data_IF_898698652715
#
_entry.id   IF_898698652715
#
_cell.length_a   1.000
_cell.length_b   1.000
_cell.length_c   1.000
_cell.angle_alpha   90.00
_cell.angle_beta   90.00
_cell.angle_gamma   90.00
#
_symmetry.space_group_name_H-M   'P 1'
#
loop_
_entity.id
_entity.type
_entity.pdbx_description
1 polymer ?
#
# COMPACT_ATOMS: atom_id res chain seq x y z
N UNK A 1 15.16 -5.26 26.38
CA UNK A 1 16.46 -4.57 26.87
C UNK A 1 16.70 -4.16 25.39
N UNK A 2 16.96 -2.87 25.64
CA UNK A 2 17.09 -1.94 24.30
C UNK A 2 18.66 -2.23 23.96
N UNK A 3 18.57 -2.12 22.34
CA UNK A 3 19.89 -2.06 21.29
C UNK A 3 19.69 -1.04 20.80
N UNK A 4 19.93 0.18 21.77
CA UNK A 4 21.04 0.86 20.83
C UNK A 4 21.92 1.17 20.21
N UNK A 5 21.69 0.81 18.66
CA UNK A 5 23.28 1.07 17.91
C UNK A 5 23.72 2.88 17.95
N UNK A 6 25.10 3.04 18.42
CA UNK A 6 25.64 3.87 18.22
C UNK A 6 25.82 4.95 16.25
N UNK A 7 24.86 5.41 16.03
CA UNK A 7 25.76 5.94 14.83
C UNK A 7 26.37 7.75 15.12
N UNK A 8 27.39 7.41 14.42
CA UNK A 8 28.10 8.97 13.90
C UNK A 8 28.62 9.81 15.36
N UNK A 9 30.25 10.11 15.45
CA UNK A 9 30.72 10.53 15.61
C UNK A 9 32.06 11.02 14.56
N UNK A 10 30.62 12.25 13.85
CA UNK A 10 31.09 13.31 13.03
C UNK A 10 31.82 14.49 14.35
N UNK A 11 33.09 14.71 14.59
CA UNK A 11 33.88 15.49 15.13
C UNK A 11 34.00 16.91 14.70
N UNK A 12 32.99 17.96 14.38
CA UNK A 12 33.60 19.02 13.93
C UNK A 12 34.84 19.87 14.23
N UNK A 13 36.20 19.45 13.66
CA UNK A 13 37.22 20.26 13.78
C UNK A 13 37.07 21.84 13.63
N UNK A 14 36.36 22.40 14.16
CA UNK A 14 36.42 23.80 14.10
C UNK A 14 37.08 24.31 15.11
N UNK A 15 38.56 24.69 14.95
CA UNK A 15 39.00 25.23 15.98
C UNK A 15 40.32 26.42 15.31
N UNK A 16 39.99 27.23 15.53
CA UNK A 16 41.16 28.64 15.68
C UNK A 16 41.79 28.90 14.15
N UNK A 17 41.70 28.94 13.02
CA UNK A 17 42.02 30.33 12.20
C UNK A 17 41.95 31.49 12.59
N UNK A 18 42.80 31.90 13.65
CA UNK A 18 43.17 33.10 13.96
C UNK A 18 45.18 33.65 14.32
N UNK A 19 45.76 33.53 13.18
CA UNK A 19 47.04 34.24 13.29
C UNK A 19 47.08 34.47 11.61
N UNK A 20 47.00 35.60 10.93
CA UNK A 20 47.52 36.63 9.74
C UNK A 20 48.30 37.17 10.66
N UNK A 21 49.32 36.58 10.99
CA UNK A 21 50.40 37.90 11.23
C UNK A 21 51.64 38.57 10.00
N UNK A 22 50.86 39.81 9.96
CA UNK A 22 51.57 40.62 8.69
C UNK A 22 52.43 40.87 8.87
N UNK A 23 53.49 40.77 8.08
CA UNK A 23 55.05 40.50 7.60
C UNK A 23 55.75 41.83 6.36
N UNK A 24 56.35 42.23 6.82
CA UNK A 24 56.54 43.61 5.57
C UNK A 24 56.89 43.36 3.84
N UNK A 25 56.50 44.11 3.32
CA UNK A 25 56.74 43.89 1.90
C UNK A 25 58.39 43.73 1.49
N UNK A 26 58.39 42.40 0.79
CA UNK A 26 59.99 41.81 0.56
C UNK A 26 60.22 42.90 -0.43
N UNK A 27 61.44 43.74 -0.60
CA UNK A 27 61.92 44.37 -1.92
C UNK A 27 63.12 43.25 -2.44
N UNK A 28 62.88 43.69 -3.86
CA UNK A 28 63.54 43.01 -4.60
C UNK A 28 64.68 42.75 -4.47
N UNK A 29 65.82 41.84 -3.84
CA UNK A 29 66.81 41.62 -3.35
C UNK A 29 67.03 40.25 -3.61
N UNK A 30 68.03 39.90 -3.80
CA UNK A 30 69.09 38.29 -4.14
C UNK A 30 69.15 37.82 -3.02
N UNK A 31 68.33 36.97 -2.59
CA UNK A 31 68.89 36.23 -1.39
C UNK A 31 69.27 35.04 -1.52
N UNK A 32 70.58 34.62 -0.77
CA UNK A 32 71.30 33.50 -1.01
C UNK A 32 70.23 32.11 -0.84
N UNK A 33 70.77 30.73 -1.44
CA UNK A 33 69.87 29.62 -1.43
C UNK A 33 69.66 29.12 -0.06
N UNK A 34 68.63 28.81 -0.25
CA UNK A 34 68.26 28.03 1.84
C UNK A 34 68.89 26.61 1.03
N UNK A 35 70.57 26.19 1.62
CA UNK A 35 71.21 24.85 1.64
C UNK A 35 70.71 24.58 3.56
N UNK A 36 70.89 23.41 3.42
CA UNK A 36 71.15 23.05 4.78
C UNK A 36 72.75 22.88 5.18
N UNK A 37 72.39 23.94 6.21
CA UNK A 37 73.64 24.35 7.05
C UNK A 37 75.10 23.54 7.51
N UNK A 38 74.35 22.20 8.06
CA UNK A 38 75.22 21.32 8.35
C UNK A 38 75.40 20.16 7.46
N UNK A 39 74.85 20.35 5.90
CA UNK A 39 75.55 19.49 4.91
C UNK A 39 76.69 20.93 4.06
N UNK A 40 76.33 22.07 4.72
CA UNK A 40 77.50 22.87 3.57
C UNK A 40 78.36 23.23 4.60
N UNK A 41 78.45 23.01 6.06
CA UNK A 41 79.77 22.68 7.31
C UNK A 41 80.43 21.51 6.48
N UNK A 42 79.65 20.46 6.42
CA UNK A 42 80.25 19.16 6.52
C UNK A 42 81.16 19.12 4.92
N UNK A 43 80.58 19.75 3.68
CA UNK A 43 81.27 19.84 2.31
C UNK A 43 82.05 20.72 2.76
N UNK A 44 82.25 21.89 3.59
CA UNK A 44 83.27 22.99 3.83
C UNK A 44 84.82 22.39 4.70
N UNK A 45 84.22 21.54 5.60
CA UNK A 45 85.40 20.78 6.11
C UNK A 45 85.64 19.57 6.18
N UNK A 46 85.59 19.60 4.75
CA UNK A 46 86.22 18.47 3.49
C UNK A 46 86.71 19.36 2.54
N UNK A 47 87.40 20.49 2.37
CA UNK A 47 87.94 21.43 1.88
C UNK A 47 87.41 22.10 0.80
N UNK A 48 85.83 21.76 0.05
CA UNK A 48 85.27 22.59 -0.65
C UNK A 48 84.93 23.94 -0.25
N UNK A 49 85.25 24.83 -1.44
CA UNK A 49 85.04 26.23 -0.93
C UNK A 49 83.12 26.59 -1.11
N UNK A 50 82.80 27.31 -0.13
CA UNK A 50 81.65 27.61 0.00
C UNK A 50 80.68 28.04 -0.65
N UNK A 51 81.42 28.72 -1.63
CA UNK A 51 80.65 29.02 -3.07
C UNK A 51 80.17 27.53 -3.66
N UNK A 52 80.85 26.65 -3.93
CA UNK A 52 80.91 25.45 -4.42
C UNK A 52 79.80 24.94 -3.70
N UNK A 53 79.88 24.52 -2.80
CA UNK A 53 79.22 23.76 -1.66
C UNK A 53 77.58 24.20 -1.73
N UNK A 54 77.84 25.47 -1.61
CA UNK A 54 76.39 26.27 -1.24
C UNK A 54 75.79 25.73 -2.78
N UNK A 55 76.18 25.97 -4.19
CA UNK A 55 75.75 25.44 -6.08
C UNK A 55 75.62 24.22 -6.00
N UNK A 56 75.90 22.73 -5.29
CA UNK A 56 75.99 22.08 -4.99
C UNK A 56 74.93 21.46 -4.53
N UNK A 57 74.70 22.23 -3.18
CA UNK A 57 73.42 21.63 -2.92
C UNK A 57 72.10 22.39 -2.96
N UNK A 58 72.05 22.84 -4.17
CA UNK A 58 71.35 23.47 -4.14
C UNK A 58 70.63 22.97 -5.62
N UNK A 59 71.84 22.36 -6.08
CA UNK A 59 71.41 21.79 -7.84
C UNK A 59 70.64 20.18 -6.83
N UNK A 60 71.23 19.64 -5.91
CA UNK A 60 70.89 18.26 -5.86
C UNK A 60 69.64 18.63 -4.68
N UNK A 61 68.80 19.82 -4.42
CA UNK A 61 67.84 19.98 -3.70
C UNK A 61 67.82 19.22 -2.19
N UNK A 62 69.05 19.60 -1.49
CA UNK A 62 69.63 19.07 -0.34
C UNK A 62 69.21 17.24 -0.08
N UNK A 63 69.51 17.08 -1.36
CA UNK A 63 69.53 15.08 -0.66
C UNK A 63 70.62 14.56 -0.40
N UNK A 64 71.32 14.92 0.67
CA UNK A 64 72.43 14.42 1.43
C UNK A 64 74.18 14.77 0.74
N UNK A 65 74.89 14.55 1.67
CA UNK A 65 76.37 15.63 1.28
C UNK A 65 77.08 14.74 0.00
N UNK A 66 76.37 13.34 -0.42
CA UNK A 66 77.36 11.98 -0.86
C UNK A 66 76.84 12.54 -1.97
N UNK A 67 75.80 13.23 -2.65
CA UNK A 67 74.80 13.45 -4.09
C UNK A 67 75.08 14.84 -4.06
N UNK A 68 76.44 15.35 -3.28
CA UNK A 68 76.42 17.14 -3.83
C UNK A 68 78.23 16.96 -4.03
N UNK A 69 78.69 15.81 -3.19
CA UNK A 69 80.12 15.69 -3.46
C UNK A 69 80.23 15.64 -4.97
N UNK A 70 79.42 14.13 -5.61
CA UNK A 70 79.11 13.53 -6.90
C UNK A 70 79.02 14.88 -7.75
N UNK A 71 77.97 15.70 -7.68
CA UNK A 71 77.84 16.52 -8.42
C UNK A 71 79.09 18.12 -8.25
N UNK A 72 79.52 17.95 -7.11
CA UNK A 72 80.88 19.13 -7.33
C UNK A 72 82.14 17.98 -8.44
N UNK A 73 82.21 16.79 -8.27
CA UNK A 73 83.56 16.20 -8.91
C UNK A 73 82.67 16.14 -10.46
N UNK A 74 81.66 16.17 -10.74
CA UNK A 74 81.60 16.61 -12.12
C UNK A 74 81.10 17.66 -12.77
N UNK A 75 81.58 18.58 -12.43
CA UNK A 75 81.36 20.17 -12.47
C UNK A 75 82.70 20.97 -11.96
N UNK A 76 83.16 20.02 -11.65
CA UNK A 76 85.03 20.94 -11.09
C UNK A 76 85.68 21.40 -11.68
N UNK A 77 85.42 21.80 -13.30
CA UNK A 77 86.16 22.49 -14.59
C UNK A 77 85.64 24.22 -14.69
N UNK A 78 84.37 23.70 -14.02
CA UNK A 78 83.20 25.05 -14.82
C UNK A 78 83.47 26.25 -13.75
N UNK A 79 84.18 27.04 -14.51
CA UNK A 79 84.46 28.61 -14.86
C UNK A 79 84.02 29.75 -13.79
N UNK A 80 82.60 29.39 -13.92
CA UNK A 80 81.71 30.03 -12.73
C UNK A 80 81.06 29.06 -11.38
N UNK A 81 81.75 28.17 -10.84
CA UNK A 81 81.99 27.16 -9.28
C UNK A 81 81.96 28.14 -8.49
N UNK A 82 82.93 28.64 -8.71
CA UNK A 82 83.37 29.91 -7.69
C UNK A 82 82.58 31.08 -7.96
N UNK A 83 81.58 31.62 -8.67
CA UNK A 83 80.90 32.52 -8.08
C UNK A 83 79.83 32.47 -7.85
N UNK A 84 79.30 33.84 -7.00
CA UNK A 84 78.05 33.17 -5.79
C UNK A 84 77.11 33.12 -6.54
N UNK A 85 76.40 32.01 -6.18
CA UNK A 85 74.84 31.82 -6.92
C UNK A 85 73.76 32.12 -6.81
N UNK A 86 73.28 33.12 -7.01
CA UNK A 86 71.79 33.64 -6.86
C UNK A 86 71.26 32.91 -7.53
N UNK A 87 70.15 32.99 -6.88
CA UNK A 87 69.14 32.15 -7.10
C UNK A 87 67.39 33.18 -7.23
N UNK A 88 67.05 33.08 -8.05
CA UNK A 88 65.75 33.76 -8.27
C UNK A 88 64.39 32.44 -7.61
N UNK A 89 63.75 33.03 -6.60
CA UNK A 89 62.90 32.14 -5.68
C UNK A 89 61.84 31.29 -6.80
N UNK A 90 62.06 30.37 -6.75
CA UNK A 90 61.00 29.69 -7.59
C UNK A 90 59.70 30.14 -7.65
N UNK A 91 58.94 30.76 -8.25
CA UNK A 91 57.37 31.30 -8.36
C UNK A 91 56.41 30.42 -7.16
N UNK A 92 56.35 30.77 -6.12
CA UNK A 92 55.14 30.50 -5.66
C UNK A 92 54.22 30.77 -5.42
N UNK A 93 53.44 29.27 -6.34
CA UNK A 93 51.71 29.68 -6.74
C UNK A 93 51.19 30.46 -6.19
N UNK A 94 50.54 31.64 -7.06
CA UNK A 94 50.13 32.85 -6.34
C UNK A 94 49.41 32.27 -5.28
N UNK A 95 48.85 32.68 -4.05
CA UNK A 95 48.19 32.58 -2.62
C UNK A 95 46.83 32.61 -3.39
N UNK A 96 45.91 33.35 -4.38
CA UNK A 96 44.94 32.90 -4.90
C UNK A 96 44.51 31.71 -5.32
N UNK A 97 45.35 30.90 -6.34
CA UNK A 97 45.73 29.45 -7.13
C UNK A 97 45.84 28.50 -6.33
N UNK A 98 46.75 28.53 -4.82
CA UNK A 98 46.43 27.37 -3.93
C UNK A 98 45.30 27.81 -2.95
N UNK A 99 44.67 28.67 -2.63
CA UNK A 99 43.30 28.66 -2.33
C UNK A 99 42.39 28.77 -3.42
N UNK A 100 42.21 28.70 -4.42
CA UNK A 100 41.28 28.12 -5.55
C UNK A 100 41.42 26.60 -5.18
N UNK A 101 42.44 25.51 -5.02
CA UNK A 101 42.66 24.18 -5.74
C UNK A 101 42.26 23.72 -4.52
N UNK A 102 42.77 24.57 -3.20
CA UNK A 102 41.96 23.39 -1.64
C UNK A 102 40.39 24.41 -1.54
N UNK A 103 40.02 25.46 -2.09
CA UNK A 103 39.05 24.79 -2.48
C UNK A 103 38.14 24.48 -3.36
N UNK A 104 38.79 23.66 -4.04
CA UNK A 104 38.17 22.51 -5.25
C UNK A 104 38.01 21.53 -4.22
N UNK A 105 39.28 20.98 -3.71
CA UNK A 105 39.46 19.96 -3.15
C UNK A 105 38.29 19.59 -2.05
N UNK A 106 37.81 20.79 -0.92
CA UNK A 106 36.84 20.81 0.14
C UNK A 106 35.45 20.77 -1.01
N UNK A 107 34.91 21.53 -1.94
CA UNK A 107 34.01 21.47 -2.80
C UNK A 107 33.88 19.85 -3.29
N UNK A 108 34.73 19.06 -3.95
CA UNK A 108 34.72 17.84 -4.73
C UNK A 108 34.91 16.55 -3.19
N UNK A 109 35.20 17.17 -1.96
CA UNK A 109 34.87 16.22 -1.48
C UNK A 109 33.36 15.55 -0.54
N UNK A 110 33.07 17.58 -0.34
CA UNK A 110 31.50 17.63 0.27
C UNK A 110 30.42 16.85 -0.64
N UNK A 111 31.00 17.60 -2.11
CA UNK A 111 29.95 16.94 -3.20
C UNK A 111 29.78 15.21 -3.26
N UNK A 112 31.08 14.54 -2.66
CA UNK A 112 31.38 13.02 -2.57
C UNK A 112 30.25 12.58 -1.38
N UNK A 113 30.54 13.50 -0.39
CA UNK A 113 29.47 12.82 0.99
C UNK A 113 28.00 12.96 0.62
N UNK A 114 27.88 14.01 0.11
CA UNK A 114 26.40 14.05 -0.38
C UNK A 114 25.77 13.45 -1.37
N UNK A 115 26.23 12.21 -2.23
CA UNK A 115 26.47 11.67 -3.47
C UNK A 115 26.22 10.29 -1.93
N UNK A 116 27.26 9.97 -1.61
CA UNK A 116 27.18 9.09 -0.64
C UNK A 116 26.37 8.75 0.26
N UNK A 117 25.71 10.18 0.38
CA UNK A 117 24.23 10.26 1.98
C UNK A 117 23.31 10.47 0.80
N UNK A 118 23.23 10.43 -0.26
CA UNK A 118 21.86 10.70 -1.15
C UNK A 118 21.71 8.92 -1.18
N UNK A 119 22.76 8.19 -2.15
CA UNK A 119 22.86 6.53 -1.63
C UNK A 119 22.44 5.66 -1.04
N UNK A 120 22.79 6.18 0.30
CA UNK A 120 22.51 5.85 1.16
C UNK A 120 21.13 5.79 2.16
N UNK A 121 20.30 6.57 1.82
CA UNK A 121 19.19 7.21 1.81
C UNK A 121 17.79 5.88 0.90
N UNK A 122 18.86 6.28 -0.21
CA UNK A 122 17.94 5.25 -1.17
C UNK A 122 18.16 3.90 -1.20
N UNK A 123 19.20 3.38 -0.48
CA UNK A 123 18.89 2.21 -0.09
C UNK A 123 18.44 1.77 1.44
N UNK A 124 18.41 2.90 2.43
CA UNK A 124 17.09 2.62 3.60
C UNK A 124 15.65 2.90 3.06
N UNK A 125 15.42 3.70 1.83
CA UNK A 125 14.12 3.63 1.24
C UNK A 125 13.65 2.51 0.54
N UNK A 126 14.90 1.85 -0.49
CA UNK A 126 14.72 0.94 -0.89
C UNK A 126 14.20 -0.38 -0.05
N UNK A 127 14.84 -0.45 1.31
CA UNK A 127 14.73 -1.41 2.44
C UNK A 127 12.96 -1.25 3.16
N UNK A 128 13.06 0.10 3.25
CA UNK A 128 11.88 -0.05 3.83
C UNK A 128 10.49 -0.35 3.05
N UNK A 129 10.62 -0.58 1.60
CA UNK A 129 9.61 -0.89 0.15
C UNK A 129 9.92 -2.53 0.10
N UNK A 130 11.33 -2.63 0.52
CA UNK A 130 11.24 -4.03 0.12
C UNK A 130 10.49 -4.99 1.68
N UNK A 131 10.89 -4.07 2.67
CA UNK A 131 9.75 -5.27 4.22
C UNK A 131 8.64 -4.48 4.15
N UNK A 132 8.55 -3.37 3.46
CA UNK A 132 6.56 -3.11 3.21
C UNK A 132 6.19 -4.42 2.32
N UNK A 133 6.37 -4.80 1.54
CA UNK A 133 6.42 -5.72 0.27
C UNK A 133 5.82 -7.02 0.92
N UNK A 134 7.26 -7.28 1.85
CA UNK A 134 6.99 -8.46 2.14
C UNK A 134 6.68 -9.24 3.33
N UNK A 135 6.26 -8.09 4.29
CA UNK A 135 5.29 -7.81 5.25
C UNK A 135 3.55 -8.20 4.32
N UNK A 136 3.21 -7.39 3.62
CA UNK A 136 1.97 -7.91 2.88
C UNK A 136 1.80 -9.16 2.06
N UNK A 137 2.84 -9.44 1.40
CA UNK A 137 3.61 -10.84 0.78
C UNK A 137 3.43 -11.84 1.76
N UNK A 138 3.37 -11.90 2.93
CA UNK A 138 3.53 -12.96 3.81
C UNK A 138 2.02 -12.80 4.44
N UNK A 139 1.50 -11.87 4.46
CA UNK A 139 -0.25 -11.42 5.30
C UNK A 139 -1.27 -12.01 4.22
N UNK A 140 -0.58 -11.88 2.56
CA UNK A 140 -1.45 -12.75 1.42
C UNK A 140 -1.30 -13.95 1.32
N UNK A 141 -0.07 -14.58 1.79
CA UNK A 141 -0.03 -15.91 2.05
C UNK A 141 -1.05 -16.52 3.67
N UNK A 142 -0.78 -16.16 4.57
CA UNK A 142 -2.16 -16.35 5.62
C UNK A 142 -2.48 -16.28 5.60
N UNK A 143 -3.55 -15.49 4.78
CA UNK A 143 -4.90 -15.15 4.35
C UNK A 143 -5.44 -16.18 3.80
N UNK A 144 -4.45 -16.41 2.49
CA UNK A 144 -4.65 -17.50 1.71
C UNK A 144 -5.02 -19.01 2.60
N UNK A 145 -4.20 -19.32 3.31
CA UNK A 145 -4.08 -20.28 4.05
C UNK A 145 -5.02 -20.28 4.94
N UNK A 146 -5.19 -19.07 5.81
CA UNK A 146 -6.76 -19.25 6.78
C UNK A 146 -8.05 -19.67 5.76
N UNK A 147 -7.93 -19.00 4.26
CA UNK A 147 -9.39 -19.29 3.92
C UNK A 147 -9.09 -20.64 3.30
N UNK A 148 -8.14 -20.93 3.39
CA UNK A 148 -8.19 -22.63 2.91
C UNK A 148 -8.46 -23.70 3.91
N UNK A 149 -7.91 -23.24 5.00
CA UNK A 149 -8.51 -23.80 6.13
C UNK A 149 -9.76 -23.97 6.65
N UNK A 150 -10.19 -22.63 6.55
CA UNK A 150 -11.94 -22.73 6.73
C UNK A 150 -12.29 -23.32 6.00
N UNK A 151 -12.28 -23.29 4.55
CA UNK A 151 -13.01 -24.26 3.61
C UNK A 151 -12.56 -26.12 4.15
N UNK A 152 -11.77 -26.29 4.15
CA UNK A 152 -11.44 -27.33 4.55
C UNK A 152 -12.63 -27.91 6.39
N UNK A 153 -12.55 -27.19 7.21
CA UNK A 153 -13.36 -27.06 8.53
C UNK A 153 -14.46 -27.13 7.86
N UNK A 154 -15.43 -26.25 6.68
CA UNK A 154 -16.60 -26.33 6.78
C UNK A 154 -17.07 -27.83 5.86
N UNK A 155 -16.24 -28.41 4.94
CA UNK A 155 -16.27 -29.42 3.93
C UNK A 155 -16.45 -30.59 5.36
N UNK A 156 -15.54 -30.55 6.34
CA UNK A 156 -14.97 -31.65 7.53
C UNK A 156 -16.48 -31.55 8.61
N UNK A 157 -17.02 -29.95 8.62
CA UNK A 157 -18.31 -30.57 9.58
C UNK A 157 -19.58 -30.54 8.53
N UNK A 158 -19.82 -30.54 7.10
CA UNK A 158 -20.46 -30.94 6.05
C UNK A 158 -20.37 -32.42 6.38
N UNK A 159 -18.96 -32.92 5.99
CA UNK A 159 -19.12 -34.37 6.15
C UNK A 159 -19.19 -34.77 7.44
N UNK A 160 -19.30 -34.36 8.55
CA UNK A 160 -19.55 -35.19 10.16
C UNK A 160 -21.33 -34.74 10.04
N UNK A 161 -21.72 -33.54 9.85
CA UNK A 161 -23.21 -33.63 9.64
C UNK A 161 -24.09 -34.59 8.67
N UNK A 162 -23.81 -34.86 7.61
CA UNK A 162 -24.19 -35.58 6.57
C UNK A 162 -23.76 -36.99 7.51
N UNK A 163 -23.12 -37.79 8.26
CA UNK A 163 -22.89 -38.13 8.53
C UNK A 163 -23.58 -39.03 10.04
N UNK A 164 -24.08 -38.00 10.81
CA UNK A 164 -24.89 -38.03 11.85
C UNK A 164 -26.10 -37.66 11.26
N UNK A 165 -26.66 -37.32 10.13
CA UNK A 165 -28.06 -37.50 9.34
C UNK A 165 -28.19 -38.49 8.59
N UNK A 166 -26.69 -39.40 8.16
CA UNK A 166 -26.70 -41.09 7.93
C UNK A 166 -26.98 -41.96 8.93
N UNK A 167 -26.57 -41.94 10.25
CA UNK A 167 -26.48 -42.56 10.73
C UNK A 167 -28.22 -42.62 11.79
N UNK A 168 -28.80 -41.20 11.80
CA UNK A 168 -29.87 -40.80 12.36
C UNK A 168 -31.14 -41.87 11.33
N UNK A 169 -31.07 -41.78 9.73
CA UNK A 169 -32.03 -42.44 8.56
C UNK A 169 -31.63 -43.93 9.08
N UNK A 170 -30.34 -44.40 9.42
CA UNK A 170 -30.09 -45.92 9.59
C UNK A 170 -31.07 -46.09 10.74
N UNK A 171 -30.85 -45.33 12.16
CA UNK A 171 -31.94 -45.77 13.11
C UNK A 171 -33.42 -45.83 13.13
N UNK A 172 -33.58 -44.53 12.01
CA UNK A 172 -35.04 -44.40 11.70
C UNK A 172 -35.82 -45.65 10.60
N UNK A 173 -34.72 -46.19 9.99
CA UNK A 173 -34.91 -47.29 8.95
C UNK A 173 -35.11 -48.73 9.59
N UNK A 174 -34.39 -48.92 11.00
CA UNK A 174 -34.37 -49.93 11.75
C UNK A 174 -35.76 -50.11 12.43
N UNK A 175 -35.89 -48.98 13.04
CA UNK A 175 -37.23 -49.05 14.01
C UNK A 175 -38.60 -49.42 12.98
N UNK A 176 -38.45 -48.52 11.78
CA UNK A 176 -39.64 -48.96 10.91
C UNK A 176 -39.45 -49.82 10.15
N UNK A 177 -38.47 -51.08 10.13
CA UNK A 177 -38.52 -52.33 9.23
C UNK A 177 -39.16 -53.29 10.81
N UNK A 178 -38.50 -53.19 12.23
CA UNK A 178 -39.30 -53.53 13.35
C UNK A 178 -40.85 -53.74 13.53
N UNK A 179 -40.90 -52.34 13.25
CA UNK A 179 -42.55 -52.13 12.86
C UNK A 179 -43.35 -52.97 11.83
N UNK A 180 -42.70 -52.82 10.74
CA UNK A 180 -43.35 -53.82 9.41
C UNK A 180 -43.20 -55.35 9.54
N UNK A 181 -41.74 -55.77 10.72
CA UNK A 181 -41.88 -57.20 11.09
C UNK A 181 -42.62 -57.53 11.95
N UNK A 182 -43.42 -56.62 12.78
CA UNK A 182 -44.01 -56.99 13.78
C UNK A 182 -45.53 -56.92 13.15
N UNK A 183 -45.78 -56.33 11.91
CA UNK A 183 -47.39 -56.19 11.37
C UNK A 183 -46.97 -57.18 10.37
N UNK A 184 -46.16 -58.40 10.25
CA UNK A 184 -46.00 -58.97 9.01
C UNK A 184 -45.38 -58.85 7.78
N UNK A 185 -45.41 -57.51 7.36
CA UNK A 185 -44.87 -56.94 6.19
C UNK A 185 -43.43 -56.99 5.78
N UNK A 186 -43.08 -57.31 4.86
CA UNK A 186 -41.20 -56.93 4.28
C UNK A 186 -40.40 -55.96 4.62
N UNK A 187 -39.52 -56.47 5.05
CA UNK A 187 -38.60 -55.37 5.34
C UNK A 187 -38.34 -54.47 4.32
N UNK A 188 -38.22 -52.62 4.76
CA UNK A 188 -37.34 -52.34 3.54
C UNK A 188 -36.01 -52.09 3.03
N UNK A 189 -35.45 -52.09 2.19
CA UNK A 189 -34.02 -51.47 2.02
C UNK A 189 -34.14 -49.92 2.21
N UNK A 190 -33.04 -49.22 2.15
CA UNK A 190 -32.37 -47.72 2.52
C UNK A 190 -33.48 -47.25 1.49
N UNK A 191 -33.06 -47.79 -0.22
CA UNK A 191 -33.09 -47.05 -1.31
C UNK A 191 -35.12 -47.03 -1.54
N UNK A 192 -35.72 -48.27 -1.04
CA UNK A 192 -37.51 -47.48 -0.87
C UNK A 192 -38.04 -47.02 0.24
N UNK A 193 -36.87 -47.18 1.08
CA UNK A 193 -37.49 -46.09 2.88
C UNK A 193 -37.67 -44.74 2.19
N UNK A 194 -36.18 -44.10 1.67
CA UNK A 194 -36.16 -43.05 0.77
C UNK A 194 -36.96 -42.74 -0.07
N UNK A 195 -37.43 -43.57 -1.07
CA UNK A 195 -38.34 -43.55 -1.75
C UNK A 195 -40.01 -43.19 -1.53
N UNK A 196 -40.08 -43.95 -0.41
CA UNK A 196 -41.38 -44.17 0.48
C UNK A 196 -41.80 -42.46 1.32
N UNK A 197 -40.44 -42.03 1.86
CA UNK A 197 -40.60 -40.88 2.47
C UNK A 197 -40.65 -39.51 1.46
N UNK A 198 -39.49 -39.68 0.43
CA UNK A 198 -39.69 -38.72 -0.81
C UNK A 198 -41.00 -38.40 -1.72
N UNK A 199 -41.69 -39.77 -1.77
CA UNK A 199 -43.08 -40.09 -2.35
C UNK A 199 -43.79 -38.99 -1.38
N UNK A 200 -43.56 -38.93 -0.05
CA UNK A 200 -45.08 -38.74 0.76
C UNK A 200 -44.77 -37.27 1.25
N UNK A 201 -43.54 -36.58 0.98
CA UNK A 201 -42.70 -35.40 1.10
C UNK A 201 -43.68 -34.53 -0.54
N UNK A 202 -43.54 -35.14 -1.69
CA UNK A 202 -43.98 -34.81 -2.39
C UNK A 202 -45.51 -34.92 -2.80
N UNK A 203 -46.29 -36.06 -1.90
CA UNK A 203 -47.98 -35.89 -1.83
C UNK A 203 -47.93 -34.70 -0.72
N UNK A 204 -47.44 -34.34 0.47
CA UNK A 204 -47.13 -33.66 1.12
C UNK A 204 -47.40 -32.26 0.62
N UNK A 205 -46.23 -32.25 -0.14
CA UNK A 205 -46.56 -30.82 -0.98
C UNK A 205 -47.33 -30.57 -2.00
N UNK A 206 -47.68 -31.37 -2.81
CA UNK A 206 -48.96 -31.17 -3.78
C UNK A 206 -50.40 -30.59 -2.48
N UNK A 207 -50.73 -31.65 -1.14
CA UNK A 207 -51.53 -31.36 -0.55
C UNK A 207 -51.40 -29.79 -0.17
N UNK A 208 -50.62 -29.21 0.27
CA UNK A 208 -49.94 -27.85 0.89
C UNK A 208 -50.44 -27.24 -0.17
N UNK A 209 -49.85 -27.38 -1.34
CA UNK A 209 -50.47 -26.50 -2.87
C UNK A 209 -51.38 -26.68 -2.98
N UNK A 210 -52.33 -27.47 -2.72
CA UNK A 210 -53.95 -27.59 -3.35
C UNK A 210 -54.92 -26.59 -1.87
N UNK A 211 -54.32 -26.73 -0.75
CA UNK A 211 -54.95 -26.22 0.29
C UNK A 211 -54.35 -24.41 0.13
N UNK A 212 -53.52 -24.07 -0.19
CA UNK A 212 -53.17 -23.18 -0.31
C UNK A 212 -53.83 -22.18 -2.08
N UNK A 213 -53.86 -23.29 -2.84
CA UNK A 213 -54.95 -22.76 -4.15
C UNK A 213 -56.18 -22.94 -4.00
N UNK A 214 -56.95 -23.55 -2.90
CA UNK A 214 -58.16 -23.62 -1.64
C UNK A 214 -58.57 -22.43 -1.11
N UNK A 215 -57.50 -21.98 -0.53
CA UNK A 215 -57.01 -21.23 0.38
C UNK A 215 -57.59 -19.68 -0.49
N UNK A 216 -57.01 -19.63 -1.76
CA UNK A 216 -57.30 -18.70 -2.54
C UNK A 216 -58.55 -18.72 -3.23
N UNK A 217 -59.45 -19.72 -3.26
CA UNK A 217 -60.90 -19.64 -4.42
C UNK A 217 -62.18 -19.41 -3.53
N UNK A 218 -62.15 -19.15 -2.05
CA UNK A 218 -62.48 -18.64 -0.63
C UNK A 218 -62.75 -17.29 -0.85
N UNK A 219 -61.59 -16.79 -0.97
CA UNK A 219 -61.94 -15.16 -0.78
C UNK A 219 -61.46 -14.12 -2.18
N UNK A 220 -62.40 -15.19 -3.44
CA UNK A 220 -62.89 -14.28 -4.70
C UNK A 220 -64.01 -13.85 -4.59
N UNK A 221 -64.27 -13.13 -3.58
CA UNK A 221 -65.48 -11.81 -3.30
C UNK A 221 -64.48 -10.88 -2.21
N UNK A 222 -63.88 -9.65 -3.42
CA UNK A 222 -63.32 -8.45 -2.81
C UNK A 222 -61.58 -8.69 -2.89
N UNK A 223 -61.41 -7.64 -3.58
CA UNK A 223 -60.24 -7.14 -4.06
C UNK A 223 -58.74 -8.28 -4.63
N UNK A 224 -58.37 -7.30 -5.94
CA UNK A 224 -57.23 -8.71 -6.24
C UNK A 224 -55.94 -8.41 -5.87
N UNK A 225 -55.11 -9.56 -5.00
CA UNK A 225 -54.09 -9.69 -4.83
C UNK A 225 -53.40 -9.63 -5.88
N UNK A 226 -52.28 -8.98 -6.21
CA UNK A 226 -51.21 -8.46 -7.19
C UNK A 226 -50.19 -9.26 -7.04
N UNK A 227 -49.95 -10.09 -8.12
CA UNK A 227 -49.09 -11.03 -8.27
C UNK A 227 -47.65 -10.25 -8.41
N UNK A 228 -46.28 -11.24 -7.49
CA UNK A 228 -45.24 -10.67 -7.76
C UNK A 228 -44.65 -9.67 -8.74
N UNK A 229 -45.04 -10.33 -10.14
CA UNK A 229 -45.10 -9.74 -11.32
C UNK A 229 -45.09 -8.62 -11.63
N UNK A 230 -46.39 -8.06 -10.76
CA UNK A 230 -46.83 -6.74 -11.17
C UNK A 230 -45.98 -5.77 -10.60
N UNK A 231 -45.62 -5.89 -9.24
CA UNK A 231 -44.83 -5.09 -8.71
C UNK A 231 -43.60 -4.94 -9.20
N UNK A 232 -42.70 -6.10 -9.63
CA UNK A 232 -41.36 -5.90 -10.35
C UNK A 232 -41.52 -5.52 -11.48
N UNK A 233 -42.23 -5.18 -12.18
CA UNK A 233 -42.84 -4.44 -13.45
C UNK A 233 -42.90 -2.96 -12.86
N UNK A 234 -43.99 -2.48 -11.68
CA UNK A 234 -43.64 -0.91 -11.48
C UNK A 234 -42.51 -0.76 -10.84
N UNK A 235 -42.08 -1.05 -10.45
CA UNK A 235 -40.26 -0.93 -9.97
C UNK A 235 -39.50 -0.86 -10.91
N UNK A 236 -39.57 -1.56 -11.66
CA UNK A 236 -38.93 -1.51 -13.43
C UNK A 236 -39.12 -0.28 -14.27
N UNK A 237 -40.49 0.14 -14.16
CA UNK A 237 -41.54 1.68 -14.71
C UNK A 237 -40.61 2.61 -13.86
N UNK A 238 -40.67 2.42 -12.38
CA UNK A 238 -39.81 3.84 -11.58
C UNK A 238 -38.26 4.09 -12.08
N UNK A 239 -37.45 2.65 -12.25
CA UNK A 239 -35.89 2.64 -12.42
C UNK A 239 -35.70 3.16 -13.69
N UNK A 240 -36.67 3.09 -14.73
CA UNK A 240 -36.59 3.58 -16.30
C UNK A 240 -36.89 4.86 -15.92
N UNK A 241 -37.71 5.70 -15.60
CA UNK A 241 -38.20 7.19 -15.60
C UNK A 241 -36.70 7.69 -14.55
N UNK A 242 -36.64 6.86 -13.59
CA UNK A 242 -35.13 7.31 -12.96
C UNK A 242 -33.68 7.63 -14.01
N UNK A 243 -33.40 6.33 -15.06
CA UNK A 243 -32.70 6.50 -15.91
C UNK A 243 -32.77 7.80 -16.98
N UNK A 244 -34.21 7.75 -17.59
CA UNK A 244 -34.25 8.87 -18.24
C UNK A 244 -33.87 10.04 -17.80
N UNK A 245 -34.08 11.07 -16.21
CA UNK A 245 -33.53 11.95 -15.77
C UNK A 245 -31.97 12.02 -15.41
N UNK A 246 -31.50 10.67 -14.89
CA UNK A 246 -30.00 10.83 -14.70
C UNK A 246 -28.72 10.48 -15.52
N UNK A 247 -29.47 9.55 -17.21
CA UNK A 247 -28.86 9.09 -18.03
C UNK A 247 -27.99 7.93 -17.63
N UNK A 248 -26.61 8.38 -18.10
CA UNK A 248 -26.07 7.05 -17.86
C UNK A 248 -25.12 7.11 -16.13
N UNK A 249 -25.48 8.07 -15.16
CA UNK A 249 -24.99 8.04 -14.17
C UNK A 249 -25.20 7.14 -13.32
N UNK A 250 -24.23 5.68 -12.74
CA UNK A 250 -24.48 4.54 -11.78
C UNK A 250 -24.89 4.69 -10.82
N UNK A 251 -23.82 6.09 -10.11
CA UNK A 251 -24.23 6.36 -8.83
C UNK A 251 -25.55 6.39 -8.29
N UNK A 252 -26.48 6.95 -8.53
CA UNK A 252 -28.08 6.80 -7.88
C UNK A 252 -27.98 5.39 -7.97
N UNK A 253 -27.84 4.60 -8.48
CA UNK A 253 -28.47 2.96 -8.56
C UNK A 253 -27.39 2.12 -7.35
N UNK A 254 -26.25 2.48 -7.75
CA UNK A 254 -25.28 1.83 -6.87
C UNK A 254 -25.93 2.16 -5.48
N UNK A 255 -26.35 3.58 -5.26
CA UNK A 255 -27.02 4.38 -3.82
C UNK A 255 -27.86 3.50 -3.46
N UNK A 256 -28.77 3.46 -4.76
CA UNK A 256 -30.18 2.74 -3.84
C UNK A 256 -29.50 0.92 -4.02
N UNK A 257 -29.09 0.44 -4.63
CA UNK A 257 -28.35 -1.08 -4.29
C UNK A 257 -28.05 -1.14 -2.78
N UNK A 258 -26.82 -0.07 -2.47
CA UNK A 258 -26.23 0.10 -1.07
C UNK A 258 -27.33 0.05 0.09
N UNK A 259 -28.30 0.92 -0.18
CA UNK A 259 -29.27 0.70 0.90
C UNK A 259 -30.17 -0.18 0.85
N UNK A 260 -30.61 -0.85 -0.12
CA UNK A 260 -31.26 -1.57 0.08
C UNK A 260 -30.95 -3.58 0.16
N UNK A 261 -29.52 -3.18 -0.10
CA UNK A 261 -28.53 -4.35 0.52
C UNK A 261 -28.14 -4.31 1.75
N UNK A 262 -27.89 -3.15 2.41
CA UNK A 262 -27.77 -3.13 4.06
C UNK A 262 -28.79 -3.63 4.48
N UNK A 263 -30.41 -3.28 4.27
CA UNK A 263 -30.92 -3.82 5.29
C UNK A 263 -31.63 -5.14 4.77
N UNK A 264 -31.55 -5.95 3.60
CA UNK A 264 -31.48 -7.08 3.26
C UNK A 264 -30.40 -8.08 3.75
N UNK A 265 -29.30 -7.50 4.28
CA UNK A 265 -28.27 -8.06 4.99
C UNK A 265 -28.66 -8.26 6.04
N UNK A 266 -29.10 -7.31 7.13
CA UNK A 266 -29.23 -7.00 8.12
C UNK A 266 -30.86 -6.70 8.82
N UNK A 267 -31.67 -7.18 8.53
CA UNK A 267 -33.22 -6.72 8.73
C UNK A 267 -33.25 -6.20 9.48
N UNK A 268 -32.81 -6.85 11.14
CA UNK A 268 -33.31 -6.69 12.27
C UNK A 268 -32.08 -5.31 12.80
N UNK A 269 -31.55 -4.46 12.19
CA UNK A 269 -31.17 -3.34 12.31
C UNK A 269 -31.41 -2.16 11.75
N UNK A 270 -32.01 -1.37 13.16
CA UNK A 270 -32.87 -0.31 13.12
C UNK A 270 -32.57 0.98 11.71
N UNK A 271 -30.97 1.19 12.18
CA UNK A 271 -30.46 1.94 11.17
C UNK A 271 -30.52 1.57 9.83
N UNK A 272 -30.67 0.83 9.15
CA UNK A 272 -30.61 0.64 8.00
C UNK A 272 -32.08 0.90 7.25
N UNK A 273 -33.23 0.10 8.65
CA UNK A 273 -34.98 0.59 8.14
C UNK A 273 -35.15 2.04 8.29
N UNK A 274 -34.20 2.86 8.44
CA UNK A 274 -34.38 4.47 8.36
C UNK A 274 -33.18 5.30 7.57
N UNK A 275 -33.40 5.71 6.91
CA UNK A 275 -33.18 6.35 5.75
C UNK A 275 -33.60 7.97 5.77
N UNK A 276 -32.64 8.71 6.11
CA UNK A 276 -32.45 10.59 6.30
C UNK A 276 -32.27 10.58 4.71
N UNK A 277 -33.58 11.90 4.17
CA UNK A 277 -32.66 11.97 2.86
C UNK A 277 -32.85 13.62 2.81
N UNK A 278 -32.72 14.22 4.23
CA UNK A 278 -31.98 15.02 4.62
C UNK A 278 -30.07 15.24 4.23
N UNK A 279 -29.79 14.02 4.34
CA UNK A 279 -27.66 13.75 3.97
C UNK A 279 -28.15 14.40 3.02
N UNK A 280 -26.92 14.94 2.65
CA UNK A 280 -26.37 15.91 1.89
C UNK A 280 -26.22 14.80 0.61
N UNK A 281 -25.49 13.85 0.69
CA UNK A 281 -24.96 12.67 0.07
C UNK A 281 -26.29 11.40 -0.62
N UNK A 282 -27.14 11.32 0.28
CA UNK A 282 -28.27 10.91 -0.12
C UNK A 282 -29.48 11.81 -0.96
N UNK A 283 -29.95 12.74 -0.31
CA UNK A 283 -30.05 14.18 -1.34
C UNK A 283 -29.68 14.23 -2.59
N UNK A 284 -28.44 14.64 -2.83
CA UNK A 284 -27.79 14.63 -4.32
C UNK A 284 -27.94 13.35 -4.91
N UNK A 285 -28.28 12.51 -4.55
CA UNK A 285 -27.90 11.21 -5.44
C UNK A 285 -29.72 10.50 -5.33
N UNK A 286 -30.31 10.58 -4.95
CA UNK A 286 -31.27 9.82 -4.62
C UNK A 286 -32.73 10.73 -4.15
N UNK A 287 -32.82 11.48 -3.67
CA UNK A 287 -33.49 12.77 -3.07
C UNK A 287 -33.94 13.60 -4.22
N UNK A 288 -33.14 13.81 -5.19
CA UNK A 288 -33.18 14.95 -6.31
C UNK A 288 -34.26 14.39 -7.09
N UNK A 289 -34.53 12.88 -7.05
CA UNK A 289 -35.23 11.87 -8.14
C UNK A 289 -36.49 11.34 -7.38
N UNK A 290 -37.45 12.17 -7.64
CA UNK A 290 -39.01 11.55 -7.15
C UNK A 290 -39.31 10.13 -7.26
N UNK A 291 -39.28 9.70 -8.16
CA UNK A 291 -39.52 7.79 -8.62
C UNK A 291 -38.45 7.25 -8.29
N UNK A 292 -37.45 7.73 -7.64
CA UNK A 292 -35.87 7.19 -6.50
C UNK A 292 -36.85 6.99 -5.20
N UNK A 293 -37.21 7.95 -4.80
CA UNK A 293 -38.39 7.86 -3.43
C UNK A 293 -39.48 6.70 -4.18
N UNK A 294 -39.98 7.15 -4.82
CA UNK A 294 -41.08 6.03 -5.29
C UNK A 294 -40.93 4.26 -5.19
N UNK A 295 -39.57 4.48 -5.73
CA UNK A 295 -39.04 3.15 -5.84
C UNK A 295 -38.71 2.53 -4.35
N UNK A 296 -38.10 3.43 -3.21
CA UNK A 296 -37.96 3.19 -2.25
C UNK A 296 -39.26 2.82 -1.75
N UNK A 297 -40.46 3.51 -2.02
CA UNK A 297 -42.10 3.31 -1.30
C UNK A 297 -42.56 1.73 -1.72
N UNK A 298 -42.14 1.36 -2.84
CA UNK A 298 -42.89 0.46 -3.54
C UNK A 298 -42.00 -0.95 -3.03
N UNK A 299 -40.55 -1.41 -2.92
CA UNK A 299 -39.68 -1.76 -1.90
C UNK A 299 -40.17 -2.01 -0.17
N UNK A 300 -41.13 -1.45 0.24
CA UNK A 300 -41.36 -1.26 1.79
C UNK A 300 -41.36 0.10 2.61
N UNK A 301 -40.16 0.67 2.02
CA UNK A 301 -40.39 2.01 2.81
C UNK A 301 -41.44 3.31 2.78
N UNK A 302 -42.27 3.29 4.09
CA UNK A 302 -43.24 4.41 4.18
C UNK A 302 -42.32 5.74 4.32
N UNK A 303 -42.58 7.12 3.92
CA UNK A 303 -42.30 8.44 4.31
C UNK A 303 -43.00 8.74 5.89
N UNK A 304 -42.36 9.25 6.34
CA UNK A 304 -42.28 9.22 8.01
C UNK A 304 -41.75 11.30 8.07
N UNK A 305 -42.00 12.37 8.04
CA UNK A 305 -41.57 13.16 8.71
C UNK A 305 -41.18 13.55 10.43
N UNK A 306 -40.22 13.20 10.28
CA UNK A 306 -39.62 13.24 11.82
C UNK A 306 -39.11 14.82 11.92
N UNK A 307 -39.11 15.57 12.89
CA UNK A 307 -38.78 17.35 13.30
C UNK A 307 -38.50 17.91 11.58
N UNK A 308 -39.53 17.73 11.21
CA UNK A 308 -39.17 18.28 10.13
C UNK A 308 -38.45 18.43 8.43
N UNK A 309 -37.98 17.28 8.89
CA UNK A 309 -37.17 16.34 8.08
C UNK A 309 -37.82 14.91 7.29
N UNK A 310 -37.38 14.86 5.77
CA UNK A 310 -38.08 13.72 5.39
C UNK A 310 -36.99 12.53 5.47
N UNK A 311 -37.83 11.50 5.92
CA UNK A 311 -36.86 10.34 6.10
C UNK A 311 -38.13 9.32 5.85
N UNK A 312 -37.52 8.66 5.20
CA UNK A 312 -37.73 6.80 4.99
C UNK A 312 -37.63 5.71 5.71
N UNK A 313 -38.89 5.16 6.48
CA UNK A 313 -38.75 4.12 7.62
C UNK A 313 -39.60 3.10 7.08
N UNK A 314 -38.73 2.06 7.23
CA UNK A 314 -39.06 0.24 6.90
C UNK A 314 -39.91 -0.35 8.33
N UNK A 315 -40.98 -0.72 8.48
CA UNK A 315 -41.14 -1.76 9.75
C UNK A 315 -40.99 -2.78 10.23
N UNK A 316 -40.38 -3.54 11.17
CA UNK A 316 -39.37 -4.95 11.44
C UNK A 316 -40.66 -6.20 10.92
N UNK A 317 -41.84 -6.01 11.08
CA UNK A 317 -42.95 -6.72 10.39
C UNK A 317 -43.15 -7.01 8.95
N UNK A 318 -42.55 -5.55 8.58
CA UNK A 318 -43.11 -5.75 7.03
C UNK A 318 -41.64 -6.27 6.21
N UNK A 319 -40.75 -6.20 6.35
CA UNK A 319 -39.58 -6.41 5.60
C UNK A 319 -39.69 -8.01 4.83
N UNK A 320 -40.10 -7.77 3.71
CA UNK A 320 -40.54 -8.81 2.34
C UNK A 320 -39.06 -9.02 1.50
N UNK A 321 -38.39 -9.46 2.11
CA UNK A 321 -36.69 -9.95 1.81
C UNK A 321 -37.45 -10.71 0.44
N UNK A 322 -38.58 -10.97 0.02
CA UNK A 322 -38.82 -11.64 -1.49
C UNK A 322 -38.58 -10.35 -2.26
N UNK A 323 -39.47 -9.37 -2.24
CA UNK A 323 -39.69 -7.85 -2.95
C UNK A 323 -38.23 -7.28 -2.59
N UNK A 324 -37.50 -6.97 -1.79
CA UNK A 324 -36.49 -6.99 -1.69
C UNK A 324 -35.02 -7.11 -2.89
N UNK A 325 -34.98 -8.27 -2.28
CA UNK A 325 -34.68 -9.29 -3.79
C UNK A 325 -34.81 -8.94 -5.01
N UNK A 326 -36.40 -8.84 -4.96
CA UNK A 326 -36.76 -8.81 -7.10
C UNK A 326 -36.17 -7.31 -6.88
N UNK A 327 -36.15 -6.08 -5.78
CA UNK A 327 -35.88 -4.86 -6.23
C UNK A 327 -34.26 -4.24 -6.51
N UNK A 328 -33.66 -5.21 -5.85
CA UNK A 328 -32.18 -5.61 -5.90
C UNK A 328 -31.63 -6.20 -7.24
N UNK A 329 -32.09 -6.82 -7.68
CA UNK A 329 -32.11 -7.39 -9.21
C UNK A 329 -32.33 -6.63 -10.24
N UNK A 330 -33.81 -6.12 -10.32
CA UNK A 330 -34.16 -5.19 -11.13
C UNK A 330 -33.00 -3.85 -11.25
N UNK A 331 -32.53 -3.64 -9.95
CA UNK A 331 -31.54 -2.51 -9.80
C UNK A 331 -29.85 -2.72 -10.69
N UNK A 332 -29.89 -4.48 -9.87
CA UNK A 332 -28.70 -5.01 -10.89
C UNK A 332 -28.53 -5.20 -12.42
N UNK A 333 -30.23 -5.25 -12.79
CA UNK A 333 -30.00 -5.16 -14.13
C UNK A 333 -30.03 -3.73 -15.06
N UNK A 334 -30.48 -2.55 -14.27
CA UNK A 334 -30.56 -1.69 -14.48
C UNK A 334 -28.94 -0.68 -14.57
N UNK A 335 -28.26 -1.51 -13.50
CA UNK A 335 -26.47 -1.54 -13.76
C UNK A 335 -25.48 -2.45 -14.65
N UNK A 336 -25.84 -3.50 -14.79
CA UNK A 336 -25.62 -3.91 -15.81
C UNK A 336 -25.77 -4.20 -17.20
N UNK A 337 -27.08 -4.05 -17.76
CA UNK A 337 -27.45 -3.85 -18.74
C UNK A 337 -27.41 -2.23 -19.44
N UNK A 338 -26.96 -2.21 -20.59
CA UNK A 338 -27.20 -0.80 -21.42
C UNK A 338 -28.38 -0.11 -21.98
N UNK A 339 -29.26 -1.62 -22.00
CA UNK A 339 -30.28 -1.78 -22.75
C UNK A 339 -31.75 -1.30 -22.02
N UNK A 340 -31.04 -1.71 -20.40
CA UNK A 340 -32.27 -0.84 -19.42
C UNK A 340 -33.39 0.05 -19.64
N UNK A 341 -34.71 0.17 -19.89
CA UNK A 341 -35.63 0.90 -20.29
C UNK A 341 -36.08 1.19 -21.65
N UNK A 342 -35.16 0.66 -22.88
CA UNK A 342 -35.28 1.00 -24.40
C UNK A 342 -36.37 -0.17 -25.01
N UNK A 343 -36.90 -0.92 -24.30
CA UNK A 343 -38.71 -1.17 -24.59
C UNK A 343 -39.53 -0.52 -24.11
#
# INVERSE_FOLDING_TARGET
>A
VAGTMPDDEDTPMDAAAEAAEEAPPVSDEPAPPEVNQDQLKELTEMGFGECRAVRALHFTENNGVEVAVGWLEAHEDDADIDEPLLVKPKPKLTPEEAKAQAAALLASAKAKREQEEKEREKLREKERIAMGKEIQAEQRKAESEAHRLAYEQRMREKAEEEAARRKIKVKLLEDKNERRRKLGKPELTFEEWEAEEAEKARKAAEEKKAKQKGAHAAEATGAPAVKPVSVAEKLRACLVAVKKVVGDDKTCFETLLKMLGNVANAPGEAKFRRIRLSNANVHARVGQHADAVKFLCLSGFHKATEAGEDVLVMDDDAVDLTLLNAAGTELNSALTNPFFGVL
#
